data_IF_883383354084
#
_entry.id   IF_883383354084
#
_cell.length_a   1.000
_cell.length_b   1.000
_cell.length_c   1.000
_cell.angle_alpha   90.00
_cell.angle_beta   90.00
_cell.angle_gamma   90.00
#
_symmetry.space_group_name_H-M   'P 1'
#
loop_
_entity.id
_entity.type
_entity.pdbx_description
1 polymer ?
#
# COMPACT_ATOMS: atom_id res chain seq x y z
N UNK A 1 10.26 4.27 -16.39
CA UNK A 1 10.12 3.22 -16.94
C UNK A 1 11.03 2.54 -17.42
N UNK A 2 11.20 1.11 -17.16
CA UNK A 2 11.41 0.19 -17.64
C UNK A 2 12.10 0.03 -19.47
N UNK A 3 13.59 -0.02 -19.82
CA UNK A 3 13.15 0.27 -21.20
C UNK A 3 13.10 -1.13 -22.13
N UNK A 4 12.20 -1.42 -22.97
CA UNK A 4 12.23 -2.40 -23.86
C UNK A 4 13.40 -2.60 -24.47
N UNK A 5 14.18 -3.95 -24.58
CA UNK A 5 14.98 -4.09 -25.54
C UNK A 5 14.97 -5.61 -25.99
N UNK A 6 15.34 -5.98 -27.70
CA UNK A 6 15.39 -6.94 -28.21
C UNK A 6 16.68 -7.83 -27.57
N UNK A 7 17.58 -7.09 -26.65
CA UNK A 7 18.98 -7.92 -26.11
C UNK A 7 18.56 -8.04 -25.00
N UNK A 8 18.32 -8.79 -24.31
CA UNK A 8 18.45 -9.11 -22.85
C UNK A 8 19.87 -8.16 -22.07
N UNK A 9 20.99 -8.18 -22.45
CA UNK A 9 21.89 -7.37 -22.49
C UNK A 9 21.65 -5.93 -21.91
N UNK A 10 21.10 -5.10 -22.59
CA UNK A 10 20.12 -3.50 -23.21
C UNK A 10 19.30 -3.81 -22.72
N UNK A 11 18.62 -4.04 -22.28
CA UNK A 11 16.38 -3.76 -21.78
C UNK A 11 16.59 -3.63 -20.43
N UNK A 12 15.70 -3.46 -19.58
CA UNK A 12 15.46 -3.61 -18.43
C UNK A 12 13.91 -3.69 -18.16
N UNK A 13 14.22 -5.10 -16.81
CA UNK A 13 12.61 -5.69 -16.81
C UNK A 13 12.44 -5.21 -15.23
N UNK A 14 11.45 -4.62 -15.04
CA UNK A 14 11.01 -3.90 -13.58
C UNK A 14 10.59 -5.20 -12.88
N UNK A 15 11.44 -5.32 -11.44
CA UNK A 15 10.82 -5.94 -10.16
C UNK A 15 10.98 -5.31 -9.13
N UNK A 16 10.01 -4.98 -8.65
CA UNK A 16 9.55 -4.98 -7.08
C UNK A 16 9.86 -5.55 -5.72
N UNK A 17 10.75 -5.60 -4.57
CA UNK A 17 10.79 -6.54 -3.84
C UNK A 17 9.78 -6.32 -2.75
N UNK A 18 8.73 -7.38 -2.53
CA UNK A 18 7.76 -7.22 -1.62
C UNK A 18 7.48 -7.42 0.26
N UNK A 19 7.62 -6.34 0.85
CA UNK A 19 6.89 -6.65 2.45
C UNK A 19 5.55 -6.10 2.76
N UNK A 20 5.15 -6.93 3.89
CA UNK A 20 3.97 -5.92 4.48
C UNK A 20 4.26 -6.23 5.93
N UNK A 21 3.78 -4.81 6.34
CA UNK A 21 4.14 -4.76 8.07
C UNK A 21 2.33 -4.88 8.66
N UNK A 22 1.99 -6.05 9.53
CA UNK A 22 0.93 -6.19 10.11
C UNK A 22 0.60 -4.92 10.98
N UNK A 23 0.07 -4.13 10.69
CA UNK A 23 -0.25 -3.06 11.30
C UNK A 23 -1.42 -3.11 12.29
N UNK A 24 -2.24 -4.29 12.29
CA UNK A 24 -3.37 -4.56 13.55
C UNK A 24 -2.18 -5.04 14.76
N UNK A 25 -1.27 -5.73 14.76
CA UNK A 25 -0.14 -5.97 15.83
C UNK A 25 0.88 -4.84 16.81
N UNK A 26 1.02 -3.72 15.56
CA UNK A 26 2.05 -2.38 16.08
C UNK A 26 0.73 -1.58 17.38
N UNK A 27 1.99 -1.48 17.74
CA UNK A 27 1.49 -0.86 19.65
C UNK A 27 1.86 0.33 19.46
N UNK A 28 2.40 0.89 18.79
CA UNK A 28 3.06 2.67 19.19
C UNK A 28 3.55 2.76 17.74
N UNK A 29 3.46 4.27 17.56
CA UNK A 29 4.08 5.06 16.12
C UNK A 29 5.46 4.54 16.23
N UNK A 30 6.55 4.72 17.21
CA UNK A 30 7.32 4.38 17.19
C UNK A 30 7.80 3.00 16.86
N UNK A 31 7.11 1.85 16.97
CA UNK A 31 6.60 0.85 16.57
C UNK A 31 7.13 0.43 15.13
N UNK A 32 6.09 1.42 14.49
CA UNK A 32 5.67 1.52 13.14
C UNK A 32 6.93 1.73 11.93
N UNK A 33 7.92 3.32 13.03
CA UNK A 33 8.95 3.35 12.59
C UNK A 33 10.20 2.50 12.11
N UNK A 34 10.18 1.70 13.39
CA UNK A 34 11.34 0.65 13.59
C UNK A 34 10.85 -0.39 12.34
N UNK A 35 10.07 -0.72 12.57
CA UNK A 35 9.18 -1.66 11.21
C UNK A 35 9.37 -1.22 10.12
N UNK A 36 9.33 0.09 9.97
CA UNK A 36 9.51 0.80 8.23
C UNK A 36 10.93 0.37 7.73
N UNK A 37 11.64 0.89 9.28
CA UNK A 37 13.45 1.06 8.92
C UNK A 37 14.08 -0.56 8.54
N UNK A 38 13.42 -1.77 9.36
CA UNK A 38 13.87 -2.39 9.40
C UNK A 38 13.61 -3.36 8.46
N UNK A 39 12.28 -3.00 7.88
CA UNK A 39 11.76 -3.68 6.43
C UNK A 39 12.65 -2.96 5.18
N UNK A 40 12.91 -1.63 4.85
CA UNK A 40 13.70 -0.99 4.07
C UNK A 40 14.84 -1.83 4.06
N UNK A 41 15.79 -1.50 5.66
CA UNK A 41 17.07 -1.87 5.40
C UNK A 41 17.35 -3.68 5.23
N UNK A 42 16.09 -4.76 5.48
CA UNK A 42 16.08 -6.47 5.49
C UNK A 42 16.22 -6.04 3.25
N UNK A 43 14.99 -5.73 3.18
CA UNK A 43 15.21 -5.59 1.38
C UNK A 43 15.87 -4.62 0.48
N UNK A 44 16.34 -4.08 0.79
CA UNK A 44 17.78 -3.58 0.32
C UNK A 44 19.43 -4.61 0.55
N UNK A 45 19.18 -4.78 1.25
CA UNK A 45 20.03 -6.03 1.63
C UNK A 45 19.76 -7.40 0.97
N UNK A 46 18.40 -7.72 0.40
CA UNK A 46 17.52 -8.74 -0.39
C UNK A 46 18.11 -8.42 -1.87
N UNK A 47 17.67 -7.03 -2.05
CA UNK A 47 18.16 -6.67 -3.82
C UNK A 47 19.84 -6.97 -3.96
N UNK A 48 20.86 -7.00 -3.21
CA UNK A 48 22.12 -7.18 -3.44
C UNK A 48 22.70 -8.51 -2.79
N UNK A 49 21.75 -9.41 -2.69
CA UNK A 49 22.14 -10.98 -1.83
C UNK A 49 21.09 -12.17 -3.33
N UNK A 50 20.31 -11.59 -3.63
CA UNK A 50 19.39 -12.36 -4.61
C UNK A 50 20.12 -12.69 -5.98
N UNK A 51 19.86 -14.05 -6.33
CA UNK A 51 20.44 -13.54 -7.98
C UNK A 51 19.51 -13.85 -8.88
N UNK A 52 19.71 -13.08 -10.02
CA UNK A 52 18.67 -12.28 -11.10
C UNK A 52 18.99 -14.03 -12.27
N UNK A 53 18.06 -14.24 -12.71
CA UNK A 53 18.16 -14.79 -13.81
C UNK A 53 18.51 -14.84 -14.67
N UNK A 54 17.54 -13.34 -15.38
CA UNK A 54 18.02 -12.44 -16.40
C UNK A 54 18.67 -11.03 -16.09
N UNK A 55 19.89 -10.73 -16.89
CA UNK A 55 20.40 -9.51 -17.04
C UNK A 55 19.73 -8.43 -16.68
N UNK A 56 18.86 -8.17 -17.89
CA UNK A 56 17.94 -7.17 -17.91
C UNK A 56 17.00 -7.01 -16.05
N UNK A 57 16.73 -8.11 -15.83
CA UNK A 57 16.24 -7.58 -14.53
C UNK A 57 17.28 -7.01 -13.19
N UNK A 58 18.17 -7.86 -13.81
CA UNK A 58 19.32 -7.52 -12.49
C UNK A 58 20.12 -6.04 -12.45
N UNK A 59 19.99 -5.38 -13.67
CA UNK A 59 20.17 -4.06 -14.00
C UNK A 59 18.83 -2.67 -13.72
N UNK A 60 17.48 -3.21 -14.05
CA UNK A 60 16.97 -2.75 -13.51
C UNK A 60 16.88 -2.57 -12.25
N UNK A 61 16.56 -3.71 -11.50
CA UNK A 61 16.48 -3.47 -9.96
C UNK A 61 17.79 -3.08 -9.11
N UNK A 62 19.32 -3.43 -9.44
CA UNK A 62 19.88 -2.45 -8.94
C UNK A 62 19.85 -0.86 -9.14
N UNK A 63 20.00 -0.72 -10.27
CA UNK A 63 19.68 0.55 -10.96
C UNK A 63 18.71 1.47 -9.96
N UNK A 64 17.51 1.02 -10.00
CA UNK A 64 16.16 1.52 -8.98
C UNK A 64 16.46 1.39 -7.93
N UNK A 65 16.78 0.05 -7.19
CA UNK A 65 16.43 -0.26 -5.68
C UNK A 65 14.82 0.27 -5.23
N UNK A 66 14.06 -0.82 -6.75
CA UNK A 66 12.60 -0.51 -6.46
C UNK A 66 12.18 -1.06 -5.02
N UNK A 67 10.94 -1.06 -4.04
CA UNK A 67 10.81 -1.96 -2.77
C UNK A 67 8.93 -1.47 -2.97
N UNK A 68 8.36 -2.82 -2.86
CA UNK A 68 6.87 -2.30 -2.09
C UNK A 68 6.68 -3.15 -1.25
N UNK A 69 6.86 -1.72 0.18
CA UNK A 69 6.02 -2.08 1.71
C UNK A 69 4.86 -1.53 1.76
N UNK A 70 3.73 -2.28 1.97
CA UNK A 70 2.34 -2.63 2.07
C UNK A 70 2.03 -2.87 3.52
N UNK A 71 0.56 -2.95 3.47
CA UNK A 71 -0.14 -3.38 5.31
C UNK A 71 -0.61 -4.45 5.23
N UNK A 72 -1.07 -5.53 5.89
CA UNK A 72 -1.68 -6.05 6.36
C UNK A 72 -2.26 -6.22 7.91
N UNK A 73 -3.60 -6.54 7.66
CA UNK A 73 -4.13 -6.28 9.38
C UNK A 73 -5.35 -5.22 9.47
N UNK A 74 -5.20 -4.06 8.41
CA UNK A 74 -6.13 -3.41 8.41
C UNK A 74 -6.84 -3.23 9.12
N UNK A 75 -7.90 -3.77 8.35
CA UNK A 75 -9.25 -4.67 9.60
C UNK A 75 -8.65 -4.88 11.06
N UNK A 76 -8.21 -5.32 11.66
CA UNK A 76 -7.49 -5.70 12.93
C UNK A 76 -7.25 -4.48 13.27
N UNK A 77 -6.56 -3.95 12.93
CA UNK A 77 -6.43 -2.28 13.50
C UNK A 77 -7.97 -1.37 13.71
N UNK A 78 -8.69 -1.42 12.57
CA UNK A 78 -9.68 -0.42 12.75
C UNK A 78 -10.28 -1.16 14.11
N UNK A 79 -10.59 -2.26 14.35
CA UNK A 79 -11.18 -2.81 15.21
C UNK A 79 -10.43 -2.67 16.23
N UNK A 80 -9.47 -2.13 16.71
CA UNK A 80 -8.73 -2.33 17.77
C UNK A 80 -8.97 -1.06 18.46
N UNK A 81 -9.69 0.33 17.65
CA UNK A 81 -9.83 1.28 17.57
C UNK A 81 -11.53 1.61 17.72
N UNK A 82 -11.66 0.50 17.53
CA UNK A 82 -13.38 0.73 17.57
C UNK A 82 -14.36 1.12 16.57
N UNK A 83 -13.76 1.78 15.59
CA UNK A 83 -14.09 1.86 14.42
C UNK A 83 -14.62 0.67 13.52
N UNK A 84 -15.67 1.71 13.00
CA UNK A 84 -15.93 0.37 11.73
C UNK A 84 -15.26 1.08 9.98
N UNK A 85 -15.23 -0.33 9.39
CA UNK A 85 -14.24 0.36 8.07
C UNK A 85 -15.18 1.42 7.05
N UNK A 86 -16.33 1.48 7.23
CA UNK A 86 -17.26 2.38 6.48
C UNK A 86 -17.00 3.64 7.00
N UNK A 87 -16.60 3.92 7.89
CA UNK A 87 -17.07 5.43 9.15
C UNK A 87 -15.84 6.76 8.60
N UNK A 88 -16.45 7.33 8.72
CA UNK A 88 -15.60 8.78 8.69
C UNK A 88 -14.01 8.76 9.66
N UNK A 89 -14.81 8.03 10.75
CA UNK A 89 -13.54 8.00 12.05
C UNK A 89 -12.46 6.78 11.30
N UNK A 90 -12.67 5.90 10.55
CA UNK A 90 -11.94 5.01 10.10
C UNK A 90 -11.05 5.11 8.99
N UNK A 91 -11.15 6.23 8.00
CA UNK A 91 -11.10 6.99 7.00
C UNK A 91 -9.61 8.23 7.71
N UNK A 92 -10.46 8.89 8.75
CA UNK A 92 -9.51 9.73 9.26
C UNK A 92 -8.20 8.70 9.63
N UNK A 93 -8.17 7.55 10.33
CA UNK A 93 -7.30 6.80 11.03
C UNK A 93 -6.30 6.27 10.25
N UNK A 94 -6.63 5.96 8.77
CA UNK A 94 -6.37 4.98 7.76
C UNK A 94 -5.40 6.56 7.27
N UNK A 95 -6.12 7.79 7.07
CA UNK A 95 -5.10 9.15 6.96
C UNK A 95 -3.84 9.16 7.64
N UNK A 96 -3.78 8.78 8.96
CA UNK A 96 -2.77 8.92 9.41
C UNK A 96 -2.00 7.87 9.82
N UNK A 97 -2.50 6.88 9.03
CA UNK A 97 -1.45 5.43 9.75
C UNK A 97 -0.42 5.72 8.47
N UNK A 98 -1.59 6.16 7.40
CA UNK A 98 -1.04 5.52 5.78
C UNK A 98 0.42 7.04 5.73
N UNK A 99 0.24 7.99 6.54
CA UNK A 99 0.71 9.41 6.44
C UNK A 99 2.16 8.79 7.23
N UNK A 100 2.02 8.33 8.48
CA UNK A 100 3.11 8.08 9.15
C UNK A 100 3.80 6.95 8.47
N UNK A 101 3.37 5.72 7.64
CA UNK A 101 3.78 4.97 7.13
C UNK A 101 4.59 5.45 5.88
N UNK A 102 4.18 6.47 5.27
CA UNK A 102 4.76 6.70 3.88
C UNK A 102 6.24 7.66 4.45
N UNK A 103 5.96 8.30 5.53
CA UNK A 103 7.02 9.13 6.18
C UNK A 103 8.21 8.56 6.86
N UNK A 104 7.64 7.52 7.39
CA UNK A 104 8.76 6.53 7.75
C UNK A 104 9.20 5.56 6.77
N UNK A 105 9.00 5.09 6.01
CA UNK A 105 9.56 4.42 4.71
C UNK A 105 10.60 5.65 3.94
N UNK A 106 9.99 6.79 3.70
CA UNK A 106 11.20 8.11 3.15
C UNK A 106 12.18 8.24 4.11
N UNK A 107 11.90 8.54 4.90
CA UNK A 107 13.09 8.99 6.42
C UNK A 107 13.70 7.75 6.39
N UNK A 108 13.34 6.32 6.17
CA UNK A 108 14.35 5.18 6.34
C UNK A 108 15.30 5.01 5.32
N UNK A 109 14.78 5.24 4.05
CA UNK A 109 15.36 5.58 2.69
C UNK A 109 16.64 6.69 2.52
N UNK A 110 15.77 7.59 2.78
CA UNK A 110 17.14 9.03 2.89
C UNK A 110 18.14 8.88 3.89
N UNK A 111 18.05 7.81 5.30
CA UNK A 111 18.60 7.85 6.13
C UNK A 111 19.86 6.54 5.57
N UNK A 112 19.18 5.76 4.45
CA UNK A 112 20.39 4.52 4.45
C UNK A 112 20.88 5.15 3.16
N UNK A 113 20.29 6.09 2.30
CA UNK A 113 21.18 7.14 1.29
C UNK A 113 22.27 7.80 1.60
N UNK A 114 22.30 8.46 3.29
CA UNK A 114 22.89 9.13 3.76
C UNK A 114 24.42 7.95 4.40
N UNK A 115 24.05 6.53 4.45
CA UNK A 115 24.98 5.61 4.78
C UNK A 115 25.59 4.67 3.86
N UNK A 116 24.75 4.81 2.45
CA UNK A 116 25.31 3.93 1.61
C UNK A 116 25.31 4.23 0.42
N UNK A 117 24.96 5.88 0.18
CA UNK A 117 24.51 6.07 -1.21
C UNK A 117 23.36 6.25 -1.84
N UNK A 118 22.62 7.42 -2.52
CA UNK A 118 21.25 6.98 -3.29
C UNK A 118 20.90 5.72 -4.41
N UNK A 119 20.45 5.39 -5.37
CA UNK A 119 20.26 4.72 -5.98
C UNK A 119 20.64 5.07 -7.23
N UNK A 120 21.12 4.65 -8.08
CA UNK A 120 21.42 5.38 -9.73
C UNK A 120 20.74 6.09 -10.45
N UNK A 121 19.51 5.64 -10.31
CA UNK A 121 18.46 6.06 -10.95
C UNK A 121 17.23 7.41 -10.27
N UNK A 122 18.09 7.69 -9.56
CA UNK A 122 17.43 8.76 -7.86
C UNK A 122 17.07 10.29 -8.81
N UNK A 123 18.02 10.16 -10.04
CA UNK A 123 17.76 11.70 -10.80
C UNK A 123 16.60 11.40 -11.83
N UNK A 124 15.88 10.33 -11.90
CA UNK A 124 14.80 10.24 -12.73
C UNK A 124 13.52 9.78 -11.71
N UNK A 125 13.73 9.99 -10.93
CA UNK A 125 12.41 10.14 -9.80
C UNK A 125 11.95 11.30 -9.22
N UNK A 126 10.64 11.66 -9.65
CA UNK A 126 9.70 12.79 -8.53
C UNK A 126 10.86 12.94 -7.21
N UNK A 127 11.10 12.54 -6.53
CA UNK A 127 11.26 12.74 -5.66
C UNK A 127 13.28 13.63 -5.44
N UNK A 128 13.78 13.45 -6.72
CA UNK A 128 15.13 14.37 -7.05
C UNK A 128 14.87 15.47 -7.17
N UNK A 129 13.32 16.08 -7.68
CA UNK A 129 12.81 17.33 -7.67
C UNK A 129 12.15 17.70 -6.53
N UNK A 130 12.08 17.14 -5.52
CA UNK A 130 11.58 17.67 -4.26
C UNK A 130 10.14 17.13 -4.30
N UNK A 131 9.48 16.59 -5.45
CA UNK A 131 8.38 16.08 -5.18
C UNK A 131 7.59 15.15 -4.58
N UNK A 132 7.00 14.63 -3.52
CA UNK A 132 6.35 13.79 -2.60
C UNK A 132 5.09 13.30 -2.88
N UNK A 133 4.47 12.20 -2.57
CA UNK A 133 3.14 11.94 -2.78
C UNK A 133 2.18 12.60 -2.27
N UNK A 134 2.35 13.50 -0.76
CA UNK A 134 1.35 14.21 -0.63
C UNK A 134 1.38 15.62 -1.87
N UNK A 135 2.24 15.94 -2.89
CA UNK A 135 2.39 17.01 -3.32
C UNK A 135 1.35 16.71 -5.14
N UNK A 136 0.85 15.32 -5.03
CA UNK A 136 0.37 14.73 -6.95
C UNK A 136 -0.74 14.11 -6.46
N UNK A 137 -1.18 13.62 -5.38
CA UNK A 137 -2.93 13.64 -5.06
C UNK A 137 -3.44 13.85 -5.86
N UNK A 138 -4.74 12.93 -5.64
CA UNK A 138 -6.00 13.91 -6.50
C UNK A 138 -6.94 14.26 -4.94
N UNK A 139 -7.51 15.89 -5.14
CA UNK A 139 -7.21 16.49 -4.69
C UNK A 139 -8.83 16.42 -4.02
N UNK A 140 -9.94 15.76 -4.75
CA UNK A 140 -10.94 14.64 -4.15
C UNK A 140 -11.25 14.41 -2.98
N UNK A 141 -10.06 13.68 -2.66
CA UNK A 141 -9.62 12.58 -1.30
C UNK A 141 -9.52 13.54 0.14
N UNK A 142 -9.68 14.72 -0.25
CA UNK A 142 -9.97 15.37 1.06
C UNK A 142 -11.51 16.20 1.07
N UNK A 143 -12.05 15.94 0.34
CA UNK A 143 -13.28 15.14 1.14
C UNK A 143 -13.79 14.37 1.63
N UNK A 144 -13.48 13.62 1.55
CA UNK A 144 -13.13 11.91 2.04
C UNK A 144 -12.35 12.04 3.70
N UNK A 145 -11.23 12.73 3.52
CA UNK A 145 -10.71 12.46 4.79
C UNK A 145 -9.43 13.50 4.48
N UNK A 146 -9.27 14.84 5.69
CA UNK A 146 -7.84 15.43 5.24
C UNK A 146 -8.28 16.05 6.86
N UNK A 147 -7.12 15.06 7.69
CA UNK A 147 -6.70 15.54 9.07
C UNK A 147 -5.55 16.51 8.97
N UNK A 148 -5.14 17.32 9.86
CA UNK A 148 -3.76 18.04 9.65
C UNK A 148 -2.30 17.00 9.82
N UNK A 149 -1.49 16.86 8.77
CA UNK A 149 -0.11 16.28 8.97
C UNK A 149 0.40 15.78 10.06
N UNK A 150 0.75 15.34 10.60
CA UNK A 150 1.43 14.37 11.94
C UNK A 150 2.68 14.93 11.93
N UNK A 151 3.26 14.52 10.97
CA UNK A 151 5.03 14.66 10.62
C UNK A 151 5.86 16.09 9.75
N UNK A 152 6.47 16.39 9.80
CA UNK A 152 7.11 17.40 9.28
C UNK A 152 8.33 16.90 8.00
N UNK A 153 7.23 17.22 7.14
CA UNK A 153 7.17 16.52 5.68
C UNK A 153 8.22 17.57 5.23
N UNK A 154 8.35 18.65 5.28
CA UNK A 154 9.52 19.82 4.61
C UNK A 154 10.55 19.73 5.19
N UNK A 155 10.88 19.23 6.08
CA UNK A 155 12.35 18.75 6.41
C UNK A 155 13.03 17.34 5.97
N UNK A 156 11.92 16.60 5.82
CA UNK A 156 12.09 15.63 4.96
C UNK A 156 12.17 15.96 3.40
N UNK A 157 11.98 16.77 3.25
CA UNK A 157 11.88 17.10 1.50
C UNK A 157 13.18 17.72 1.73
N UNK A 158 13.49 18.38 2.49
CA UNK A 158 14.98 19.01 2.32
C UNK A 158 15.90 17.77 2.61
N UNK A 159 15.98 17.17 3.51
CA UNK A 159 16.64 15.79 3.78
C UNK A 159 16.78 15.33 2.13
N UNK A 160 15.41 15.29 1.60
CA UNK A 160 15.79 13.90 0.86
C UNK A 160 16.66 14.26 -0.78
N UNK A 161 16.53 16.19 -0.86
CA UNK A 161 17.35 17.18 -2.20
C UNK A 161 18.88 17.61 -1.94
N UNK A 162 18.87 17.22 -0.32
CA UNK A 162 20.48 17.22 0.27
C UNK A 162 20.83 15.50 0.05
N UNK A 163 20.35 14.37 0.30
CA UNK A 163 21.15 13.42 0.17
C UNK A 163 20.35 12.27 -0.56
N UNK A 164 19.68 12.54 -1.04
CA UNK A 164 18.79 11.38 -2.33
C UNK A 164 18.02 10.57 -1.15
N UNK A 165 18.02 9.65 -1.96
CA UNK A 165 16.75 8.39 -1.16
C UNK A 165 17.63 6.99 -2.33
N UNK A 166 17.65 5.81 -1.66
CA UNK A 166 18.21 4.47 -1.58
C UNK A 166 17.29 3.92 -2.89
N UNK A 167 16.38 4.30 -2.73
CA UNK A 167 15.21 3.63 -3.36
C UNK A 167 14.28 4.41 -4.05
N UNK A 168 13.97 4.15 -5.41
CA UNK A 168 13.56 5.07 -6.60
C UNK A 168 11.81 4.85 -6.23
N UNK A 169 11.38 4.15 -5.39
CA UNK A 169 9.97 3.94 -5.25
C UNK A 169 9.80 2.69 -3.65
N UNK A 170 9.11 2.60 -2.97
CA UNK A 170 9.22 2.49 -1.17
C UNK A 170 7.48 1.67 -0.89
N UNK A 171 6.71 2.29 -0.98
CA UNK A 171 4.97 1.67 -0.65
C UNK A 171 4.40 1.01 -1.78
N UNK A 172 3.96 0.05 -1.83
CA UNK A 172 2.98 -0.64 -2.65
C UNK A 172 1.80 -1.52 -1.77
N UNK A 173 0.62 -1.32 -2.09
CA UNK A 173 -0.18 -2.00 -1.75
C UNK A 173 -0.62 -3.41 -2.63
N UNK A 174 0.18 -4.66 -2.32
CA UNK A 174 0.12 -5.78 -2.81
C UNK A 174 -1.26 -6.71 -2.11
N UNK A 175 -1.66 -8.22 -3.49
CA UNK A 175 -2.50 -9.26 -2.46
C UNK A 175 -1.67 -9.60 -1.42
N UNK A 176 -1.99 -10.12 -0.50
CA UNK A 176 -1.18 -10.38 0.71
C UNK A 176 -2.26 -11.51 1.46
N UNK A 177 -2.60 -12.12 0.66
CA UNK A 177 -3.26 -13.77 1.46
C UNK A 177 -2.30 -14.29 2.12
N UNK A 178 -1.19 -14.80 1.68
CA UNK A 178 -0.76 -16.03 2.35
C UNK A 178 0.41 -15.47 3.39
N UNK A 179 0.76 -14.21 3.09
CA UNK A 179 1.38 -13.48 4.83
C UNK A 179 0.36 -13.21 5.52
N UNK A 180 -0.54 -12.90 5.46
CA UNK A 180 -1.92 -12.37 6.09
C UNK A 180 -2.02 -13.93 7.13
N UNK A 181 -2.08 -14.72 6.65
CA UNK A 181 -2.76 -16.01 6.73
C UNK A 181 -1.16 -16.80 8.25
N UNK A 182 0.03 -16.76 7.52
CA UNK A 182 1.24 -17.30 8.47
C UNK A 182 1.22 -16.00 9.88
N UNK A 183 0.93 -14.93 9.37
CA UNK A 183 0.83 -14.04 10.14
C UNK A 183 0.04 -13.99 11.13
N UNK A 184 -1.32 -14.66 11.09
CA UNK A 184 -2.65 -14.64 11.65
C UNK A 184 -3.05 -13.13 11.91
N UNK A 185 -2.85 -12.59 10.71
CA UNK A 185 -3.60 -11.08 10.16
C UNK A 185 -4.90 -11.36 9.73
N UNK A 186 -5.56 -10.30 9.68
CA UNK A 186 -6.75 -9.79 8.33
C UNK A 186 -6.23 -10.00 7.01
N UNK A 187 -7.02 -9.90 5.82
CA UNK A 187 -5.92 -10.03 4.52
C UNK A 187 -5.99 -8.76 4.60
N UNK A 188 -4.42 -8.18 4.00
CA UNK A 188 -4.41 -7.02 3.48
C UNK A 188 -4.88 -5.98 4.30
N UNK A 189 -5.68 -5.09 3.35
CA UNK A 189 -6.25 -3.57 3.79
C UNK A 189 -8.19 -4.30 3.69
N UNK A 190 -8.84 -5.45 3.14
CA UNK A 190 -9.80 -5.69 3.11
C UNK A 190 -10.44 -6.20 4.46
N UNK A 191 -11.79 -5.61 4.31
CA UNK A 191 -12.78 -6.46 5.18
C UNK A 191 -12.99 -7.52 5.60
N UNK A 192 -12.86 -8.59 6.49
CA UNK A 192 -12.96 -10.21 6.60
C UNK A 192 -14.36 -10.51 5.59
N UNK A 193 -14.20 -11.21 5.08
CA UNK A 193 -15.10 -12.02 4.70
C UNK A 193 -16.68 -12.80 5.57
N UNK A 194 -15.71 -12.98 6.52
CA UNK A 194 -16.54 -13.66 8.12
C UNK A 194 -15.08 -14.05 8.49
N UNK A 195 -15.96 -13.97 10.23
CA UNK A 195 -15.28 -14.38 11.72
C UNK A 195 -13.96 -15.42 11.12
N UNK A 196 -14.95 -16.56 10.71
CA UNK A 196 -13.68 -17.99 10.56
C UNK A 196 -13.48 -17.86 8.95
N UNK A 197 -12.25 -18.17 8.28
CA UNK A 197 -11.91 -18.22 7.21
C UNK A 197 -11.75 -19.46 6.56
N UNK A 198 -11.84 -20.50 5.66
CA UNK A 198 -11.51 -21.57 5.53
C UNK A 198 -10.73 -22.18 4.42
N UNK A 199 -9.40 -21.67 4.39
CA UNK A 199 -8.54 -21.98 2.90
C UNK A 199 -8.39 -23.39 3.10
N UNK A 200 -8.34 -23.56 1.53
CA UNK A 200 -7.77 -25.38 1.28
C UNK A 200 -6.38 -24.96 0.65
N UNK A 201 -5.87 -25.69 1.19
CA UNK A 201 -4.59 -26.42 0.84
C UNK A 201 -4.07 -27.87 0.52
N UNK A 202 -2.96 -27.42 -0.17
CA UNK A 202 -2.75 -29.61 -0.76
C UNK A 202 -1.95 -30.46 0.59
N UNK A 203 -2.21 -29.98 1.58
CA UNK A 203 -2.33 -30.41 3.00
C UNK A 203 -3.28 -30.46 3.73
N UNK A 204 -4.53 -30.02 3.25
CA UNK A 204 -5.77 -29.80 3.72
C UNK A 204 -6.44 -28.20 4.21
N UNK A 205 -7.74 -28.79 4.71
CA UNK A 205 -8.63 -27.00 5.22
C UNK A 205 -7.62 -26.56 6.76
N UNK A 206 -7.41 -25.28 6.13
CA UNK A 206 -6.78 -24.12 7.48
C UNK A 206 -7.93 -23.37 7.36
N UNK A 207 -8.04 -23.68 8.98
CA UNK A 207 -8.45 -22.46 9.37
C UNK A 207 -8.59 -21.34 10.48
N UNK A 208 -8.60 -20.16 9.78
CA UNK A 208 -8.15 -19.18 10.69
C UNK A 208 -9.31 -18.04 10.86
N UNK A 209 -9.05 -17.74 12.44
CA UNK A 209 -10.27 -17.09 13.36
C UNK A 209 -10.06 -15.40 13.12
N UNK A 210 -10.56 -14.43 12.76
CA UNK A 210 -10.10 -13.35 13.06
C UNK A 210 -9.67 -13.11 14.10
N UNK A 211 -8.49 -12.33 14.21
CA UNK A 211 -7.53 -11.77 15.35
C UNK A 211 -8.80 -11.66 16.13
N UNK A 212 -7.87 -11.67 17.70
CA UNK A 212 -8.83 -11.10 18.72
C UNK A 212 -10.77 -11.05 18.87
N UNK A 213 -11.15 -12.08 18.12
CA UNK A 213 -12.47 -12.73 18.22
C UNK A 213 -13.16 -12.34 19.39
N UNK A 214 -12.56 -12.85 20.78
CA UNK A 214 -13.59 -12.93 21.75
C UNK A 214 -13.55 -11.92 22.46
N UNK A 215 -12.59 -10.67 22.26
CA UNK A 215 -12.85 -8.96 22.33
C UNK A 215 -13.52 -8.16 21.26
N UNK A 216 -12.61 -8.49 20.55
CA UNK A 216 -13.39 -7.82 19.30
C UNK A 216 -14.18 -7.83 17.87
N UNK A 217 -14.96 -9.19 17.99
CA UNK A 217 -16.10 -9.53 17.29
C UNK A 217 -17.04 -8.40 16.65
N UNK A 218 -17.27 -7.74 17.67
CA UNK A 218 -18.78 -6.61 17.67
C UNK A 218 -17.73 -5.39 16.88
N UNK A 219 -16.45 -5.19 16.65
CA UNK A 219 -15.79 -3.96 16.52
C UNK A 219 -15.36 -4.31 15.18
N UNK A 220 -15.25 -5.41 14.13
CA UNK A 220 -15.26 -5.72 12.84
C UNK A 220 -16.52 -5.60 11.91
N UNK A 221 -16.17 -4.92 10.94
CA UNK A 221 -17.10 -4.72 9.54
C UNK A 221 -16.61 -6.35 9.29
N UNK A 222 -17.81 -7.06 8.93
CA UNK A 222 -17.66 -8.11 7.35
C UNK A 222 -18.06 -7.56 6.23
N UNK A 223 -17.02 -8.22 5.27
CA UNK A 223 -17.28 -7.21 3.88
C UNK A 223 -18.94 -7.53 3.22
N UNK A 224 -19.23 -8.40 3.74
CA UNK A 224 -20.85 -8.95 3.03
C UNK A 224 -21.86 -7.89 3.83
N UNK A 225 -21.59 -7.20 5.13
CA UNK A 225 -23.03 -6.82 5.60
C UNK A 225 -22.45 -5.08 5.36
N UNK A 226 -21.66 -5.07 4.18
CA UNK A 226 -20.74 -3.57 3.42
C UNK A 226 -21.99 -3.56 2.99
N UNK A 227 -22.65 -2.02 2.38
CA UNK A 227 -23.77 -1.73 1.65
C UNK A 227 -23.36 -2.01 0.21
N UNK A 228 -22.14 -1.59 0.27
CA UNK A 228 -21.97 -1.33 -1.40
C UNK A 228 -20.15 -0.89 -1.00
N UNK A 229 -19.54 -0.75 -1.84
CA UNK A 229 -17.69 -1.12 -2.13
C UNK A 229 -17.44 0.65 -2.16
N UNK A 230 -18.09 1.77 -1.54
CA UNK A 230 -18.05 3.09 -0.84
C UNK A 230 -16.78 2.81 -0.01
N UNK A 231 -16.74 2.50 0.98
CA UNK A 231 -15.95 2.32 2.61
C UNK A 231 -14.71 2.03 1.81
N UNK A 232 -14.84 0.88 0.97
CA UNK A 232 -13.53 -0.01 0.56
C UNK A 232 -12.87 1.19 -0.65
N UNK A 233 -13.78 1.97 -1.21
CA UNK A 233 -13.08 2.63 -2.48
C UNK A 233 -12.66 3.96 -1.50
N UNK A 234 -13.06 4.80 -0.62
CA UNK A 234 -12.50 5.74 0.10
C UNK A 234 -11.56 5.33 0.92
N UNK A 235 -10.99 4.03 1.42
CA UNK A 235 -9.88 3.52 2.39
C UNK A 235 -9.10 3.43 1.19
N UNK A 236 -9.27 3.10 0.01
CA UNK A 236 -7.62 2.92 -0.99
C UNK A 236 -7.46 4.44 -1.42
N UNK A 237 -8.37 5.10 -1.66
CA UNK A 237 -8.29 6.67 -1.99
C UNK A 237 -7.49 7.50 -0.84
N UNK A 238 -7.97 7.43 0.33
CA UNK A 238 -7.18 8.12 1.04
C UNK A 238 -5.77 7.41 1.30
N UNK A 239 -5.53 5.95 1.40
CA UNK A 239 -4.06 5.51 1.21
C UNK A 239 -3.56 5.94 -0.14
N UNK A 240 -3.94 5.87 -1.18
CA UNK A 240 -3.43 6.42 -2.17
C UNK A 240 -2.91 7.81 -2.54
N UNK A 241 -3.28 8.78 -1.46
CA UNK A 241 -2.58 10.08 -0.95
C UNK A 241 -1.32 9.93 -0.48
N UNK A 242 -0.87 8.74 0.07
CA UNK A 242 0.59 8.43 0.38
C UNK A 242 1.45 7.89 -0.24
N UNK A 243 0.75 6.54 -0.71
CA UNK A 243 1.53 5.95 -1.23
C UNK A 243 2.34 6.45 -2.91
N UNK A 244 3.51 5.58 -3.31
CA UNK A 244 4.20 5.78 -4.02
C UNK A 244 4.19 4.80 -5.22
N UNK A 245 3.57 4.06 -5.27
CA UNK A 245 3.04 2.80 -6.41
C UNK A 245 1.60 2.71 -5.54
N UNK A 246 0.95 1.81 -7.56
CA UNK A 246 -0.51 1.41 -7.28
C UNK A 246 -0.87 0.61 -6.00
N UNK A 247 -1.71 0.78 -6.04
CA UNK A 247 -2.77 -0.17 -4.66
C UNK A 247 -3.78 -1.63 -5.49
N UNK A 248 -3.44 -2.67 -5.45
CA UNK A 248 -3.88 -3.54 -5.86
C UNK A 248 -5.42 -3.97 -4.86
N UNK A 249 -6.41 -3.77 -5.37
CA UNK A 249 -7.97 -3.44 -4.71
C UNK A 249 -8.88 -4.27 -5.43
N UNK A 250 -9.56 -5.03 -4.61
CA UNK A 250 -10.88 -6.11 -5.26
C UNK A 250 -11.93 -5.25 -4.94
N UNK A 251 -12.95 -5.43 -5.68
CA UNK A 251 -15.08 -5.16 -5.71
C UNK A 251 -15.16 -5.86 -5.19
N UNK A 252 -16.08 -6.11 -4.41
CA UNK A 252 -16.88 -7.09 -4.02
C UNK A 252 -18.28 -6.91 -3.98
N UNK A 253 -19.01 -7.23 -4.63
CA UNK A 253 -20.71 -7.20 -4.53
C UNK A 253 -21.40 -8.60 -4.11
N UNK A 254 -22.37 -8.30 -3.37
CA UNK A 254 -23.38 -9.21 -2.43
C UNK A 254 -24.30 -9.01 -3.39
N UNK A 255 -24.63 -10.21 -4.09
CA UNK A 255 -25.90 -10.37 -4.61
C UNK A 255 -27.26 -9.94 -4.13
N UNK A 256 -27.58 -10.49 -2.41
CA UNK A 256 -28.58 -10.37 -1.97
C UNK A 256 -29.04 -8.78 -1.63
N UNK A 257 -28.42 -8.02 -1.69
CA UNK A 257 -27.92 -6.59 -1.63
C UNK A 257 -29.42 -5.74 -3.34
N UNK A 258 -29.59 -6.42 -3.94
CA UNK A 258 -29.79 -6.05 -5.18
C UNK A 258 -30.98 -6.99 -5.66
N UNK A 259 -32.02 -6.27 -6.52
CA UNK A 259 -33.29 -6.84 -6.82
C UNK A 259 -33.40 -8.21 -7.71
N UNK A 260 -33.60 -8.76 -7.63
CA UNK A 260 -33.67 -10.43 -8.10
C UNK A 260 -32.07 -11.35 -7.92
N UNK A 261 -31.97 -10.92 -6.94
CA UNK A 261 -30.10 -11.07 -6.50
C UNK A 261 -29.54 -11.18 -7.99
N UNK A 262 -29.63 -10.11 -8.99
CA UNK A 262 -28.65 -9.59 -10.25
C UNK A 262 -27.74 -8.08 -9.81
N UNK A 263 -26.82 -8.37 -9.88
CA UNK A 263 -25.90 -7.07 -9.90
C UNK A 263 -26.09 -6.40 -10.91
N UNK A 264 -26.85 -4.96 -10.78
CA UNK A 264 -26.54 -4.14 -12.26
C UNK A 264 -25.29 -3.38 -12.69
N UNK A 265 -24.66 -3.74 -13.88
CA UNK A 265 -23.65 -2.84 -14.36
C UNK A 265 -23.39 -1.95 -14.55
N UNK A 266 -24.47 -0.34 -14.34
CA UNK A 266 -24.61 0.83 -13.96
C UNK A 266 -23.65 0.55 -12.62
N UNK A 267 -23.87 -0.50 -11.64
CA UNK A 267 -23.14 -0.28 -10.30
C UNK A 267 -21.74 -0.31 -10.05
N UNK A 268 -21.26 -1.26 -10.99
CA UNK A 268 -19.82 -1.45 -11.31
C UNK A 268 -19.12 -0.47 -12.14
N UNK A 269 -19.88 0.29 -13.37
CA UNK A 269 -19.38 1.29 -13.82
C UNK A 269 -19.54 2.46 -13.08
N UNK A 270 -20.15 2.80 -12.04
CA UNK A 270 -20.44 3.60 -10.96
C UNK A 270 -18.96 3.85 -10.00
N UNK A 271 -18.61 1.99 -9.56
CA UNK A 271 -17.31 1.81 -8.63
C UNK A 271 -16.66 2.61 -9.67
N UNK A 272 -16.18 1.94 -10.96
CA UNK A 272 -15.14 2.53 -11.52
C UNK A 272 -14.81 3.50 -11.95
N UNK A 273 -15.51 4.49 -12.44
CA UNK A 273 -15.84 5.74 -12.84
C UNK A 273 -15.41 6.72 -11.26
N UNK A 274 -15.71 6.13 -10.16
CA UNK A 274 -15.20 6.77 -8.58
C UNK A 274 -14.18 6.56 -8.49
N UNK A 275 -13.59 5.44 -8.53
CA UNK A 275 -12.12 4.61 -8.29
C UNK A 275 -10.92 5.54 -9.79
N UNK A 276 -11.51 5.73 -10.69
CA UNK A 276 -10.61 6.32 -11.54
C UNK A 276 -10.91 7.65 -10.89
N UNK A 277 -11.79 8.40 -10.27
CA UNK A 277 -11.71 10.11 -9.88
C UNK A 277 -11.38 10.56 -8.60
N UNK A 278 -10.72 9.39 -8.13
CA UNK A 278 -10.36 9.21 -6.54
C UNK A 278 -8.90 9.16 -6.55
N UNK A 279 -8.29 7.90 -7.20
CA UNK A 279 -7.24 7.56 -6.87
C UNK A 279 -6.22 6.58 -8.46
N UNK A 280 -7.35 6.50 -9.53
CA UNK A 280 -6.29 6.34 -10.44
C UNK A 280 -5.99 6.87 -10.61
N UNK A 281 -4.84 7.97 -10.76
CA UNK A 281 -4.33 9.33 -10.90
C UNK A 281 -3.08 9.07 -12.08
N UNK A 282 -2.56 10.22 -12.71
CA UNK A 282 -1.70 10.91 -13.21
C UNK A 282 -0.67 9.58 -14.02
N UNK A 283 -1.39 8.22 -14.22
CA UNK A 283 -0.74 8.02 -15.46
C UNK A 283 -0.97 8.29 -16.89
N UNK A 284 -2.21 8.61 -16.99
CA UNK A 284 -2.99 9.06 -18.23
C UNK A 284 -1.98 10.79 -18.60
N UNK A 285 -1.99 11.41 -17.53
CA UNK A 285 -1.54 12.93 -17.68
C UNK A 285 -0.30 13.08 -17.90
N UNK A 286 0.77 12.01 -17.62
CA UNK A 286 2.46 11.70 -18.08
C UNK A 286 2.05 11.87 -19.46
N UNK A 287 1.15 11.37 -20.16
CA UNK A 287 0.96 11.15 -21.85
C UNK A 287 1.21 12.34 -22.37
N UNK A 288 0.07 13.15 -21.88
CA UNK A 288 -0.34 14.60 -22.70
C UNK A 288 1.24 15.76 -22.41
N UNK A 289 1.95 15.69 -21.99
CA UNK A 289 2.87 16.31 -21.49
C UNK A 289 4.40 15.92 -22.27
N UNK A 290 4.74 15.28 -23.11
CA UNK A 290 5.53 14.65 -23.77
C UNK A 290 5.89 15.42 -25.02
#
# INVERSE_FOLDING_TARGET
SPVPHNDDHLGEIALCILSAINVGKVQSDKELEDLCDLSVRALDELIDYQEYPVKAAETATRARRSLGIGFIGLAHYLAKLGFKYDSQEAWDAVHQLSESFQFYLLKASNNLAKEKGYCENFGRTKYADGILPIDTYKKDVDEISNPDYQHDWESLRASILEHGLRHSTLSAQMPSESSSVVSNATNGIEPPRDYLSVKKSKKGPLKQVVPSYGSLKNNYTLLWDMPDNTGYINVVAVMQKFFDQAISGNWSYNPEHFDDSEVPVSVMAQDLLTTCLLYTSDAADEEAGG
#
